data_IF_034802314055
#
_entry.id   IF_034802314055
#
_cell.length_a   1.000
_cell.length_b   1.000
_cell.length_c   1.000
_cell.angle_alpha   90.00
_cell.angle_beta   90.00
_cell.angle_gamma   90.00
#
_symmetry.space_group_name_H-M   'P 1'
#
loop_
_entity.id
_entity.type
_entity.pdbx_description
1 polymer ?
#
# COMPACT_ATOMS: atom_id res chain seq x y z
N UNK A 1 -5.15 -3.81 1.46
CA UNK A 1 -6.85 -4.06 1.24
C UNK A 1 -7.48 -5.66 2.01
N UNK A 2 -7.66 -5.56 3.00
CA UNK A 2 -7.73 -7.05 3.25
C UNK A 2 -9.46 -7.63 2.18
N UNK A 3 -10.51 -6.40 2.00
CA UNK A 3 -11.11 -7.00 1.66
C UNK A 3 -11.52 -6.66 -0.05
N UNK A 4 -10.37 -6.48 -0.28
CA UNK A 4 -9.88 -6.55 -2.13
C UNK A 4 -9.54 -8.41 -1.94
N UNK A 5 -8.70 -8.80 -1.65
CA UNK A 5 -7.78 -9.98 -2.13
C UNK A 5 -7.44 -10.77 -0.44
N UNK A 6 -7.80 -11.57 0.31
CA UNK A 6 -7.67 -11.99 1.87
C UNK A 6 -6.35 -12.86 1.71
N UNK A 7 -6.08 -13.49 0.65
CA UNK A 7 -5.47 -14.61 -0.33
C UNK A 7 -4.02 -13.68 0.43
N UNK A 8 -3.78 -12.45 -0.44
CA UNK A 8 -2.47 -11.80 -0.15
C UNK A 8 -2.40 -11.02 0.86
N UNK A 9 -3.56 -10.83 1.62
CA UNK A 9 -3.23 -10.11 3.01
C UNK A 9 -2.50 -11.41 3.58
N UNK A 10 -2.77 -12.80 3.96
CA UNK A 10 -2.43 -13.85 4.47
C UNK A 10 -0.70 -13.65 3.85
N UNK A 11 -0.68 -13.77 2.84
CA UNK A 11 0.46 -14.28 2.62
C UNK A 11 1.37 -13.01 2.81
N UNK A 12 0.64 -11.82 2.38
CA UNK A 12 1.99 -10.57 3.39
C UNK A 12 2.44 -10.66 4.59
N UNK A 13 1.15 -11.17 5.45
CA UNK A 13 1.85 -11.15 6.61
C UNK A 13 2.72 -12.28 7.09
N UNK A 14 2.29 -13.39 6.67
CA UNK A 14 2.93 -14.74 6.97
C UNK A 14 4.65 -14.40 6.31
N UNK A 15 4.82 -13.56 5.09
CA UNK A 15 6.47 -13.64 4.48
C UNK A 15 6.84 -12.58 5.20
N UNK A 16 6.22 -11.43 5.55
CA UNK A 16 6.94 -10.40 6.35
C UNK A 16 7.50 -10.77 7.99
N UNK A 17 6.38 -11.89 8.67
CA UNK A 17 7.02 -12.31 9.62
C UNK A 17 8.30 -13.48 9.40
N UNK A 18 7.90 -14.28 8.64
CA UNK A 18 9.12 -15.13 8.98
C UNK A 18 10.46 -14.56 8.08
N UNK A 19 10.17 -13.09 7.44
CA UNK A 19 11.47 -12.56 6.69
C UNK A 19 12.55 -11.89 7.93
N UNK A 20 13.96 -12.83 8.11
CA UNK A 20 15.07 -12.39 8.89
C UNK A 20 15.84 -11.37 8.25
N UNK A 21 14.63 -10.30 8.77
CA UNK A 21 14.85 -8.85 8.85
C UNK A 21 14.26 -7.78 8.70
N UNK A 22 14.01 -6.57 8.38
CA UNK A 22 13.07 -5.38 8.71
C UNK A 22 11.63 -5.61 7.56
N UNK A 23 10.38 -5.98 7.94
CA UNK A 23 8.96 -5.85 7.15
C UNK A 23 8.46 -4.73 7.19
N UNK A 24 8.00 -4.39 6.49
CA UNK A 24 7.05 -3.22 5.86
C UNK A 24 6.02 -3.47 5.60
N UNK A 25 4.48 -3.44 6.30
CA UNK A 25 3.11 -3.99 5.66
C UNK A 25 2.56 -2.43 5.82
N UNK A 26 2.35 -1.98 4.98
CA UNK A 26 1.14 -0.91 3.93
C UNK A 26 -0.21 -1.11 3.83
N UNK A 27 -1.14 -1.06 5.10
CA UNK A 27 -2.35 -1.25 4.80
C UNK A 27 -3.65 -0.78 4.44
N UNK A 28 -4.25 -0.20 3.87
CA UNK A 28 -5.42 0.65 3.37
C UNK A 28 -6.31 0.25 4.50
N UNK A 29 -6.56 1.50 5.24
CA UNK A 29 -7.31 1.45 6.39
C UNK A 29 -8.55 2.18 5.82
N UNK A 30 -9.60 1.74 5.96
CA UNK A 30 -10.72 2.92 5.40
C UNK A 30 -11.10 3.27 6.66
N UNK A 31 -11.83 4.30 6.84
CA UNK A 31 -12.59 5.34 7.93
C UNK A 31 -13.31 6.46 7.98
N UNK A 32 -14.15 6.70 8.89
CA UNK A 32 -15.42 7.04 9.19
C UNK A 32 -14.77 8.79 7.88
N UNK A 33 -14.08 8.73 8.42
CA UNK A 33 -13.23 10.33 7.50
C UNK A 33 -13.66 10.11 6.17
N UNK A 34 -13.88 8.80 5.57
CA UNK A 34 -13.74 8.98 4.12
C UNK A 34 -15.63 9.12 3.72
N UNK A 35 -16.31 9.16 4.72
CA UNK A 35 -17.66 9.48 4.44
C UNK A 35 -18.47 8.52 3.56
N UNK A 36 -18.20 7.07 3.89
CA UNK A 36 -18.49 5.94 3.62
C UNK A 36 -19.55 5.01 4.59
N UNK A 37 -20.14 4.39 4.04
CA UNK A 37 -21.08 3.24 4.61
C UNK A 37 -20.04 2.14 5.30
N UNK A 38 -20.08 2.23 6.64
CA UNK A 38 -18.68 1.52 7.84
C UNK A 38 -18.97 0.29 7.42
N UNK A 39 -20.91 -0.43 7.34
CA UNK A 39 -21.04 -1.41 7.14
C UNK A 39 -21.09 -2.28 5.80
N UNK A 40 -20.50 -1.54 4.72
CA UNK A 40 -20.08 -2.19 3.26
C UNK A 40 -18.35 -2.02 3.51
N UNK A 41 -17.68 -1.39 3.75
CA UNK A 41 -16.03 -1.18 4.09
C UNK A 41 -15.29 -1.91 3.42
N UNK A 42 -15.46 -3.40 3.74
CA UNK A 42 -14.93 -4.34 2.66
C UNK A 42 -14.77 -4.41 1.39
N UNK A 43 -15.95 -3.91 1.04
CA UNK A 43 -16.60 -3.67 -0.40
C UNK A 43 -15.51 -2.57 -1.01
N UNK A 44 -15.79 -1.65 -0.48
CA UNK A 44 -15.00 -0.17 -0.70
C UNK A 44 -13.63 -0.56 -0.98
N UNK A 45 -13.28 -1.34 0.12
CA UNK A 45 -11.29 -1.83 0.00
C UNK A 45 -11.42 -2.47 -1.68
N UNK A 46 -12.23 -3.41 -1.60
CA UNK A 46 -12.64 -3.55 -3.36
C UNK A 46 -11.87 -3.11 -4.15
N UNK A 47 -13.66 -2.35 -4.48
CA UNK A 47 -13.44 -1.13 -5.43
C UNK A 47 -12.14 -0.25 -5.76
N UNK A 48 -11.32 -0.07 -4.36
CA UNK A 48 -10.16 0.75 -4.46
C UNK A 48 -9.14 0.30 -5.26
N UNK A 49 -8.95 -1.07 -5.27
CA UNK A 49 -7.67 -1.96 -5.98
C UNK A 49 -8.76 -2.25 -6.98
N UNK A 50 -9.88 -2.31 -7.68
CA UNK A 50 -10.37 -2.76 -9.00
C UNK A 50 -9.97 -1.56 -10.03
N UNK A 51 -10.04 -0.18 -9.23
CA UNK A 51 -9.85 1.48 -10.04
C UNK A 51 -8.73 1.44 -10.08
N UNK A 52 -7.69 0.94 -9.40
CA UNK A 52 -5.94 1.23 -9.11
C UNK A 52 -6.07 2.15 -8.75
N UNK A 53 -6.30 2.85 -7.63
CA UNK A 53 -6.49 3.79 -6.68
C UNK A 53 -5.18 3.08 -5.39
N UNK A 54 -5.68 1.67 -5.41
CA UNK A 54 -4.63 0.73 -4.05
C UNK A 54 -4.22 0.05 -4.98
N UNK A 55 -2.97 -0.72 -4.96
CA UNK A 55 -2.18 -1.64 -5.05
C UNK A 55 -1.60 -2.90 -4.32
N UNK A 56 -1.72 -4.02 -4.89
CA UNK A 56 -1.58 -4.77 -4.12
C UNK A 56 -0.04 -5.49 -4.49
N UNK A 57 1.53 -5.23 -4.01
CA UNK A 57 2.01 -6.19 -4.35
C UNK A 57 3.24 -6.75 -2.79
N UNK A 58 3.64 -7.64 -3.44
CA UNK A 58 4.84 -7.86 -2.03
C UNK A 58 6.40 -7.44 -2.75
N UNK A 59 7.17 -7.07 -1.88
CA UNK A 59 8.55 -7.10 -2.55
C UNK A 59 9.39 -8.17 -1.55
N UNK A 60 9.96 -9.27 -1.82
CA UNK A 60 10.63 -10.21 -1.05
C UNK A 60 12.16 -10.32 -1.36
N UNK A 61 12.96 -9.56 -0.69
CA UNK A 61 14.48 -9.79 -1.30
C UNK A 61 15.38 -10.70 -1.56
N UNK A 62 14.92 -11.74 -0.61
CA UNK A 62 16.07 -13.53 -0.96
C UNK A 62 15.56 -13.83 -2.30
N UNK A 63 13.95 -13.38 -2.94
CA UNK A 63 14.07 -13.64 -4.19
C UNK A 63 14.98 -13.32 -5.21
N UNK A 64 15.45 -12.22 -5.02
CA UNK A 64 16.21 -11.43 -5.68
C UNK A 64 17.90 -12.33 -5.28
N UNK A 65 18.15 -12.98 -4.76
CA UNK A 65 19.45 -13.65 -4.04
C UNK A 65 19.26 -15.19 -4.88
N UNK A 66 18.26 -15.28 -5.56
CA UNK A 66 17.54 -16.87 -6.54
C UNK A 66 17.43 -16.24 -8.02
N UNK A 67 17.86 -15.14 -7.91
CA UNK A 67 17.69 -14.82 -9.51
C UNK A 67 16.63 -14.36 -9.68
N UNK A 68 15.56 -14.82 -9.25
CA UNK A 68 14.00 -14.29 -9.20
C UNK A 68 13.70 -12.69 -9.06
N UNK A 69 12.81 -12.26 -9.54
CA UNK A 69 12.43 -10.73 -9.43
C UNK A 69 11.81 -10.70 -7.97
N UNK A 70 12.06 -9.73 -7.30
CA UNK A 70 11.57 -9.53 -6.04
C UNK A 70 10.39 -9.29 -5.42
N UNK A 71 9.99 -8.07 -6.59
CA UNK A 71 8.47 -7.59 -7.05
C UNK A 71 7.49 -8.58 -7.60
N UNK A 72 6.47 -8.74 -6.16
CA UNK A 72 5.49 -9.61 -7.10
C UNK A 72 4.31 -8.53 -6.93
N UNK A 73 3.59 -8.09 -8.46
CA UNK A 73 1.99 -7.42 -8.41
C UNK A 73 1.28 -8.74 -8.11
N UNK A 74 0.35 -8.28 -6.87
CA UNK A 74 -0.88 -9.25 -7.13
C UNK A 74 -2.06 -8.59 -7.01
N UNK A 75 -1.77 -7.22 -7.87
CA UNK A 75 -3.29 -6.45 -8.22
C UNK A 75 -3.28 -6.87 -9.71
N UNK A 76 -4.55 -6.93 -9.54
CA UNK A 76 -4.88 -7.19 -11.69
C UNK A 76 -5.01 -6.11 -12.08
N UNK A 77 -4.58 -5.99 -13.45
CA UNK A 77 -5.40 -4.88 -14.14
C UNK A 77 -6.57 -4.08 -14.12
N UNK A 78 -6.60 -2.78 -13.34
CA UNK A 78 -7.98 -1.96 -13.13
C UNK A 78 -9.10 -2.31 -14.43
N UNK A 79 -9.83 -2.68 -14.01
CA UNK A 79 -11.50 -3.37 -14.59
C UNK A 79 -12.32 -2.35 -14.21
N UNK A 80 -12.55 -0.93 -13.38
CA UNK A 80 -13.54 -0.30 -12.24
C UNK A 80 -13.11 1.33 -13.21
N UNK A 81 -13.39 1.81 -12.99
CA UNK A 81 -12.70 3.60 -13.66
C UNK A 81 -12.73 3.88 -11.71
N UNK A 82 -11.64 4.82 -12.01
CA UNK A 82 -11.40 5.98 -10.74
C UNK A 82 -12.64 6.59 -10.38
N UNK A 83 -13.21 7.13 -11.50
CA UNK A 83 -14.48 8.11 -11.10
C UNK A 83 -15.64 7.27 -9.90
N UNK A 84 -15.71 5.80 -10.41
CA UNK A 84 -16.76 4.74 -9.69
C UNK A 84 -16.44 5.05 -8.18
N UNK A 85 -14.79 4.91 -7.97
CA UNK A 85 -14.16 4.83 -6.74
C UNK A 85 -14.51 6.11 -5.84
N UNK A 86 -13.99 7.06 -6.20
CA UNK A 86 -13.88 8.80 -6.25
C UNK A 86 -15.38 9.24 -5.22
N UNK A 87 -16.59 8.40 -6.65
CA UNK A 87 -17.69 9.01 -6.18
C UNK A 87 -18.39 8.00 -4.91
N UNK A 88 -17.32 7.12 -4.48
CA UNK A 88 -18.17 6.06 -3.23
C UNK A 88 -18.17 6.93 -1.85
N UNK A 89 -16.99 7.85 -1.80
CA UNK A 89 -16.82 8.63 -0.57
C UNK A 89 -16.49 9.80 -0.63
N UNK A 90 -17.79 10.46 0.71
CA UNK A 90 -18.22 11.88 0.54
C UNK A 90 -17.06 12.73 0.54
N UNK A 91 -15.47 12.23 0.84
CA UNK A 91 -14.27 13.14 0.87
C UNK A 91 -13.96 13.77 -0.52
N UNK A 92 -14.49 13.05 -1.48
CA UNK A 92 -14.17 13.29 -3.34
C UNK A 92 -15.80 13.99 -3.49
N UNK A 93 -16.67 13.66 -3.21
CA UNK A 93 -18.19 13.72 -3.53
C UNK A 93 -18.26 15.49 -3.07
N UNK A 94 -17.74 15.61 -2.18
CA UNK A 94 -18.10 16.81 -2.08
C UNK A 94 -17.42 18.13 -2.80
N UNK A 95 -16.56 17.95 -3.13
CA UNK A 95 -15.71 18.53 -4.29
C UNK A 95 -16.18 18.95 -5.84
N UNK A 96 -17.60 17.86 -6.32
CA UNK A 96 -18.02 17.92 -6.74
C UNK A 96 -19.18 18.92 -7.04
N UNK A 97 -19.88 18.81 -5.28
CA UNK A 97 -20.81 20.13 -5.24
C UNK A 97 -20.40 21.16 -5.26
N UNK A 98 -18.96 21.55 -4.66
CA UNK A 98 -18.14 22.98 -4.56
C UNK A 98 -17.80 23.33 -6.03
N UNK A 99 -17.03 22.47 -6.60
CA UNK A 99 -16.36 23.50 -7.77
C UNK A 99 -16.23 22.15 -8.94
N UNK A 100 -17.36 21.77 -9.42
CA UNK A 100 -18.11 20.98 -10.69
C UNK A 100 -16.82 20.46 -11.61
N UNK A 101 -16.38 21.39 -11.87
CA UNK A 101 -15.29 21.63 -13.45
C UNK A 101 -14.01 21.15 -12.95
N UNK A 102 -13.09 21.79 -11.62
CA UNK A 102 -12.18 21.31 -11.09
C UNK A 102 -11.94 19.83 -10.67
N UNK A 103 -13.51 19.09 -10.25
CA UNK A 103 -13.52 17.99 -9.71
C UNK A 103 -13.61 17.19 -10.91
N UNK A 104 -13.76 17.47 -12.39
CA UNK A 104 -14.06 16.65 -13.43
C UNK A 104 -12.49 16.46 -14.10
N UNK A 105 -11.79 17.85 -13.67
CA UNK A 105 -10.37 18.25 -14.28
C UNK A 105 -9.45 16.64 -13.29
N UNK A 106 -9.29 16.86 -11.66
CA UNK A 106 -8.68 16.37 -10.79
C UNK A 106 -9.36 14.59 -11.01
N UNK A 107 -10.52 14.60 -11.53
CA UNK A 107 -10.90 13.10 -11.53
C UNK A 107 -10.22 12.54 -12.88
N UNK A 108 -9.52 13.03 -13.88
CA UNK A 108 -9.28 12.49 -15.29
C UNK A 108 -7.67 12.61 -14.75
N UNK A 109 -7.13 13.31 -13.99
CA UNK A 109 -5.73 13.61 -13.38
C UNK A 109 -5.53 12.18 -12.29
N UNK A 110 -6.42 11.84 -11.62
CA UNK A 110 -6.38 10.59 -10.76
C UNK A 110 -6.50 9.41 -11.46
N UNK A 111 -7.47 9.02 -12.93
CA UNK A 111 -7.23 8.18 -13.52
C UNK A 111 -6.32 8.11 -14.22
N UNK A 112 -5.61 8.45 -14.89
CA UNK A 112 -4.08 8.54 -15.41
C UNK A 112 -3.10 8.35 -14.25
N UNK A 113 -2.77 9.19 -13.21
CA UNK A 113 -1.83 8.60 -11.93
C UNK A 113 -2.46 6.91 -11.56
N UNK A 114 -3.92 6.52 -11.82
CA UNK A 114 -3.27 5.38 -11.45
C UNK A 114 -3.29 4.32 -12.71
N UNK A 115 -3.08 4.65 -13.99
CA UNK A 115 -2.96 4.06 -14.69
C UNK A 115 -1.62 3.64 -14.61
N UNK A 116 -1.03 4.90 -14.96
CA UNK A 116 0.49 4.98 -15.09
C UNK A 116 1.19 4.46 -13.84
N UNK A 117 0.66 4.98 -12.94
CA UNK A 117 1.47 3.87 -11.40
C UNK A 117 0.83 2.37 -11.41
N UNK A 118 -0.18 1.71 -11.83
CA UNK A 118 0.13 0.16 -12.77
C UNK A 118 0.88 -0.35 -13.16
N UNK A 119 0.84 0.55 -14.64
CA UNK A 119 1.72 0.64 -15.80
C UNK A 119 3.63 -0.05 -14.92
N UNK A 120 3.69 0.95 -14.24
CA UNK A 120 5.31 1.57 -13.59
C UNK A 120 5.42 0.00 -12.60
N UNK A 121 3.75 -0.56 -12.11
CA UNK A 121 4.50 -1.57 -11.26
C UNK A 121 4.62 -2.93 -12.02
N UNK A 122 3.64 -3.13 -13.01
CA UNK A 122 3.49 -4.17 -13.61
C UNK A 122 4.85 -4.23 -14.60
N UNK A 123 5.61 -3.13 -15.46
CA UNK A 123 6.81 -3.23 -15.78
C UNK A 123 7.95 -3.60 -14.52
N UNK A 124 7.77 -3.04 -13.56
CA UNK A 124 8.81 -3.61 -12.15
C UNK A 124 8.66 -4.95 -12.14
N UNK A 125 7.17 -5.89 -12.60
CA UNK A 125 7.46 -7.11 -11.78
C UNK A 125 7.74 -7.45 -13.01
N UNK A 126 7.80 -7.85 -14.24
CA UNK A 126 8.12 -8.22 -15.39
C UNK A 126 9.62 -8.11 -15.96
N UNK A 127 10.42 -7.43 -14.86
CA UNK A 127 11.92 -6.92 -15.46
C UNK A 127 12.85 -8.47 -14.73
N UNK A 128 13.45 -9.04 -15.82
CA UNK A 128 14.37 -9.26 -14.88
C UNK A 128 15.40 -9.09 -14.34
N UNK A 129 15.67 -10.17 -13.23
CA UNK A 129 16.76 -9.48 -11.73
C UNK A 129 17.76 -10.08 -12.11
N UNK A 130 19.02 -9.03 -12.18
CA UNK A 130 20.47 -9.84 -12.08
C UNK A 130 21.07 -10.41 -11.00
N UNK A 131 21.38 -11.07 -10.37
CA UNK A 131 21.25 -11.63 -8.89
C UNK A 131 22.42 -11.00 -8.47
N UNK A 132 21.82 -9.73 -7.54
CA UNK A 132 22.21 -8.62 -6.53
C UNK A 132 22.89 -10.02 -4.99
N UNK A 133 24.56 -9.18 -5.12
CA UNK A 133 24.83 -9.71 -4.01
C UNK A 133 24.14 -9.43 -2.56
N UNK A 134 24.49 -10.69 -1.80
CA UNK A 134 23.64 -10.00 -0.25
C UNK A 134 23.92 -8.76 0.45
N UNK A 135 23.81 -7.51 0.47
CA UNK A 135 24.37 -6.82 1.18
C UNK A 135 24.28 -7.03 2.56
N UNK A 136 25.17 -6.80 3.64
CA UNK A 136 25.55 -7.47 4.44
C UNK A 136 24.18 -6.70 5.44
N UNK A 137 23.17 -7.03 6.25
CA UNK A 137 22.50 -6.80 7.08
C UNK A 137 23.28 -5.33 7.71
N UNK A 138 22.31 -4.46 7.92
CA UNK A 138 22.82 -2.98 8.75
C UNK A 138 22.99 -3.36 10.18
N UNK A 139 23.96 -3.19 10.67
CA UNK A 139 24.78 -3.76 12.21
C UNK A 139 23.60 -2.64 12.73
N UNK A 140 22.97 -3.75 13.46
CA UNK A 140 22.12 -2.87 14.97
C UNK A 140 22.93 -2.07 15.69
N UNK A 141 23.47 -0.87 15.59
CA UNK A 141 23.80 -0.10 16.55
C UNK A 141 23.12 -0.13 17.93
N UNK A 142 23.98 -0.71 18.40
CA UNK A 142 24.00 -0.84 20.22
C UNK A 142 23.09 0.30 20.72
N UNK A 143 21.72 0.31 20.99
CA UNK A 143 21.44 1.51 21.90
C UNK A 143 21.81 1.73 23.02
N UNK A 144 22.50 2.23 23.71
CA UNK A 144 23.04 2.23 24.70
C UNK A 144 21.88 2.82 26.18
N UNK A 145 22.03 1.88 27.24
CA UNK A 145 20.88 2.55 27.82
C UNK A 145 20.71 3.80 28.47
N UNK A 146 19.50 4.57 28.13
CA UNK A 146 19.16 5.32 28.90
C UNK A 146 19.10 5.26 30.71
N UNK A 147 20.02 6.10 31.20
CA UNK A 147 20.33 5.45 32.67
C UNK A 147 19.17 6.87 33.11
N UNK A 148 18.29 5.90 34.01
CA UNK A 148 17.10 6.18 34.89
C UNK A 148 17.63 7.82 35.50
N UNK A 149 17.34 8.81 35.35
CA UNK A 149 17.77 10.04 36.32
C UNK A 149 16.59 10.03 37.24
N UNK A 150 17.29 9.03 38.18
CA UNK A 150 16.14 9.15 39.62
C UNK A 150 15.90 10.27 40.38
N UNK A 151 14.74 10.62 39.98
CA UNK A 151 13.80 11.89 40.35
C UNK A 151 14.00 12.10 42.14
N UNK A 152 14.77 12.60 42.88
CA UNK A 152 15.29 12.58 43.98
C UNK A 152 14.07 14.04 44.72
N UNK A 153 12.91 13.35 45.38
CA UNK A 153 12.49 14.23 46.43
C UNK A 153 12.80 14.42 47.49
N UNK A 154 12.88 15.35 47.95
CA UNK A 154 13.42 15.95 49.02
C UNK A 154 12.37 16.36 49.46
N UNK A 155 11.86 16.17 50.77
CA UNK A 155 11.18 17.27 51.62
C UNK A 155 9.02 16.92 51.17
#
# INVERSE_FOLDING_TARGET
AMGAKDEHTLKAFLEAEAYDGPSLIIAYSHCIAHGINMTTGMADQKLAVESGHWLLYRYHPERASRGENPLILDSRAPNKRMQDFLQMETRFKMLTKSKPEEAKLLWKQAQHDADLRFRFYEYLAQRTSEPVAKEPAPQATKREPVEAVAAGRSE
#
